data_IF_564368520276
#
_entry.id   IF_564368520276
#
_cell.length_a   1.000
_cell.length_b   1.000
_cell.length_c   1.000
_cell.angle_alpha   90.00
_cell.angle_beta   90.00
_cell.angle_gamma   90.00
#
_symmetry.space_group_name_H-M   'P 1'
#
loop_
_entity.id
_entity.type
_entity.pdbx_description
1 polymer ?
#
# COMPACT_ATOMS: atom_id res chain seq x y z
N UNK A 1 6.01 -30.48 -9.80
CA UNK A 1 4.50 -29.59 -8.99
C UNK A 1 5.82 -28.57 -9.00
N UNK A 2 5.23 -27.19 -9.39
CA UNK A 2 5.80 -26.17 -9.80
C UNK A 2 6.49 -24.97 -8.69
N UNK A 3 7.76 -24.03 -8.69
CA UNK A 3 7.66 -22.90 -7.61
C UNK A 3 6.60 -21.93 -7.72
N UNK A 4 6.10 -21.98 -9.19
CA UNK A 4 4.85 -20.28 -9.24
C UNK A 4 3.58 -20.95 -8.92
N UNK A 5 3.32 -22.01 -8.17
CA UNK A 5 1.95 -22.03 -6.83
C UNK A 5 2.15 -21.93 -5.64
N UNK A 6 3.94 -21.89 -5.01
CA UNK A 6 4.02 -21.92 -4.25
C UNK A 6 4.15 -20.37 -3.50
N UNK A 7 4.66 -19.33 -4.33
CA UNK A 7 4.63 -17.74 -4.52
C UNK A 7 3.28 -17.26 -4.37
N UNK A 8 2.23 -17.77 -5.30
CA UNK A 8 0.77 -17.79 -5.33
C UNK A 8 0.28 -17.72 -3.56
N UNK A 9 0.51 -18.30 -2.89
CA UNK A 9 0.00 -18.43 -1.64
C UNK A 9 0.47 -17.28 -0.67
N UNK A 10 1.68 -16.88 -0.53
CA UNK A 10 2.37 -16.24 0.27
C UNK A 10 1.41 -15.20 0.73
N UNK A 11 0.74 -14.06 -0.65
CA UNK A 11 0.47 -13.07 -0.46
C UNK A 11 -1.21 -13.54 -0.77
N UNK A 12 -2.05 -13.25 0.35
CA UNK A 12 -3.22 -13.54 0.42
C UNK A 12 -4.13 -12.14 0.49
N UNK A 13 -5.57 -12.07 -0.55
CA UNK A 13 -6.06 -11.06 -0.58
C UNK A 13 -6.75 -11.19 0.41
N UNK A 14 -7.52 -10.37 1.54
CA UNK A 14 -8.51 -10.62 2.36
C UNK A 14 -9.73 -9.55 2.42
N UNK A 15 -10.94 -10.12 2.93
CA UNK A 15 -11.54 -9.05 2.89
C UNK A 15 -11.18 -8.03 3.73
N UNK A 16 -11.66 -7.06 3.88
CA UNK A 16 -11.20 -5.20 4.39
C UNK A 16 -11.33 -6.10 6.18
N UNK A 17 -10.44 -5.53 6.43
CA UNK A 17 -10.58 -5.64 8.03
C UNK A 17 -11.47 -4.67 8.79
N UNK A 18 -12.13 -4.89 9.87
CA UNK A 18 -13.14 -3.81 10.65
C UNK A 18 -12.39 -2.69 10.63
N UNK A 19 -12.66 -1.44 10.11
CA UNK A 19 -12.43 -0.10 9.47
C UNK A 19 -12.49 0.49 10.64
N UNK A 20 -13.41 0.48 11.62
CA UNK A 20 -13.54 0.72 12.71
C UNK A 20 -12.37 1.07 13.62
N UNK A 21 -11.26 0.25 13.29
CA UNK A 21 -10.33 -0.33 14.39
C UNK A 21 -9.39 0.42 13.43
N UNK A 22 -9.27 1.12 12.02
CA UNK A 22 -8.32 0.70 11.28
C UNK A 22 -8.14 2.07 11.55
N UNK A 23 -6.47 2.60 11.42
CA UNK A 23 -6.02 4.19 11.35
C UNK A 23 -6.37 4.67 10.23
N UNK A 24 -7.15 5.87 9.78
CA UNK A 24 -7.44 6.32 8.72
C UNK A 24 -7.09 7.84 8.58
N UNK A 25 -6.50 8.68 8.24
CA UNK A 25 -7.09 10.01 8.50
C UNK A 25 -8.00 10.38 7.21
N UNK A 26 -8.75 9.50 6.28
CA UNK A 26 -9.31 10.07 4.99
C UNK A 26 -11.15 10.52 5.35
N UNK A 27 -11.32 10.68 6.61
CA UNK A 27 -12.51 10.92 7.05
C UNK A 27 -13.70 9.47 6.53
N UNK A 28 -13.58 9.61 5.42
CA UNK A 28 -14.32 8.50 4.38
C UNK A 28 -13.31 7.76 3.63
N UNK A 29 -14.05 6.21 3.73
CA UNK A 29 -13.27 5.43 2.86
C UNK A 29 -14.07 4.89 1.66
N UNK A 30 -14.25 4.92 0.25
CA UNK A 30 -14.88 4.39 -0.69
C UNK A 30 -14.41 3.73 -1.70
N UNK A 31 -13.35 2.88 -0.69
CA UNK A 31 -12.74 1.97 -1.41
C UNK A 31 -11.30 1.25 -0.36
N UNK A 32 -11.63 0.10 -0.10
CA UNK A 32 -10.35 -0.58 0.38
C UNK A 32 -10.18 -2.07 -0.10
N UNK A 33 -8.71 -2.43 -0.10
CA UNK A 33 -8.50 -3.87 -0.41
C UNK A 33 -7.00 -3.88 1.08
N UNK A 34 -6.99 -5.40 1.07
CA UNK A 34 -5.81 -5.86 2.48
C UNK A 34 -5.95 -7.22 1.95
N UNK A 35 -4.10 -6.99 2.17
CA UNK A 35 -3.54 -8.15 1.89
C UNK A 35 -2.58 -8.71 3.11
N UNK A 36 -3.07 -10.09 3.07
CA UNK A 36 -2.14 -10.45 4.27
C UNK A 36 -0.27 -11.54 3.30
N UNK A 37 0.38 -10.89 4.04
CA UNK A 37 1.87 -11.03 3.34
C UNK A 37 2.57 -12.14 4.79
N UNK A 38 3.21 -12.86 3.65
CA UNK A 38 3.64 -14.33 5.17
C UNK A 38 5.05 -13.91 4.33
N UNK A 39 5.88 -13.25 5.46
CA UNK A 39 7.48 -12.86 5.74
C UNK A 39 8.06 -13.63 6.49
N UNK A 40 9.19 -13.72 6.20
CA UNK A 40 10.04 -13.99 7.59
C UNK A 40 10.70 -13.33 8.50
N UNK A 41 10.76 -13.89 9.59
CA UNK A 41 10.94 -12.92 11.02
C UNK A 41 10.25 -11.42 10.57
N UNK A 42 9.07 -11.28 11.08
CA UNK A 42 8.10 -10.16 10.13
C UNK A 42 8.62 -9.07 11.78
N UNK A 43 9.22 -9.70 12.70
CA UNK A 43 10.05 -8.92 14.41
C UNK A 43 11.32 -8.44 14.29
N UNK A 44 12.17 -8.64 12.87
CA UNK A 44 13.00 -8.31 13.11
C UNK A 44 13.54 -6.95 12.62
N UNK A 45 12.01 -6.18 11.75
CA UNK A 45 12.35 -4.77 11.16
C UNK A 45 10.78 -4.53 11.74
N UNK A 46 11.32 -2.92 11.76
CA UNK A 46 9.71 -2.01 12.23
C UNK A 46 9.18 -1.92 11.20
N UNK A 47 7.44 -1.61 11.27
CA UNK A 47 6.76 -1.39 10.21
C UNK A 47 7.03 -0.56 9.21
N UNK A 48 7.54 0.56 9.53
CA UNK A 48 8.41 1.58 8.83
C UNK A 48 8.98 1.08 7.57
N UNK A 49 10.05 0.06 8.51
CA UNK A 49 11.33 -0.48 7.24
C UNK A 49 10.92 -1.28 6.53
N UNK A 50 9.47 -1.97 7.20
CA UNK A 50 8.79 -3.19 6.35
C UNK A 50 8.48 -2.55 5.12
N UNK A 51 8.02 -1.20 5.22
CA UNK A 51 7.03 0.00 4.39
C UNK A 51 8.22 0.41 3.13
N UNK A 52 9.54 0.53 3.81
CA UNK A 52 10.65 1.19 2.76
C UNK A 52 10.65 0.10 2.13
N UNK A 53 10.91 -0.67 2.44
CA UNK A 53 11.57 -2.63 2.12
C UNK A 53 10.39 -2.90 0.56
N UNK A 54 9.15 -2.58 0.82
CA UNK A 54 8.05 -3.12 0.07
C UNK A 54 8.31 -2.19 -1.03
N UNK A 55 8.50 -0.64 -1.01
CA UNK A 55 8.32 0.48 -1.94
C UNK A 55 9.50 0.92 -1.98
N UNK A 56 10.53 1.20 -1.66
CA UNK A 56 11.70 1.85 -1.75
C UNK A 56 12.55 0.75 -2.33
N UNK A 57 12.46 -0.75 -1.59
CA UNK A 57 13.44 -1.73 -1.95
C UNK A 57 13.13 -2.20 -3.43
N UNK A 58 11.77 -1.35 -4.03
CA UNK A 58 11.78 -2.16 -5.63
C UNK A 58 12.42 -1.82 -6.51
N UNK A 59 12.84 -2.74 -7.69
CA UNK A 59 13.79 -2.48 -9.32
C UNK A 59 13.17 -1.41 -9.33
N UNK A 60 14.09 -0.01 -10.12
CA UNK A 60 14.05 1.10 -10.13
C UNK A 60 12.80 0.94 -11.59
N UNK A 61 12.32 0.16 -12.45
CA UNK A 61 11.60 -0.21 -13.24
C UNK A 61 9.87 0.43 -12.26
N UNK A 62 10.31 -0.78 -11.39
CA UNK A 62 8.90 -0.78 -10.62
C UNK A 62 8.48 0.99 -10.32
N UNK A 63 9.55 1.07 -9.15
CA UNK A 63 9.53 2.55 -8.56
C UNK A 63 8.99 3.29 -9.91
N UNK A 64 10.03 4.07 -10.63
CA UNK A 64 9.15 4.73 -11.63
C UNK A 64 7.51 4.17 -12.21
N UNK A 65 7.28 2.95 -12.44
CA UNK A 65 5.65 2.81 -12.49
C UNK A 65 4.67 2.99 -11.62
N UNK A 66 5.03 2.86 -10.47
CA UNK A 66 4.58 3.28 -9.08
C UNK A 66 3.94 4.99 -9.00
N UNK A 67 5.35 5.63 -9.32
CA UNK A 67 5.47 6.60 -9.56
C UNK A 67 4.59 7.79 -10.60
N UNK A 68 4.61 6.78 -11.66
CA UNK A 68 3.83 7.28 -12.58
C UNK A 68 2.57 6.82 -12.56
N UNK A 69 1.62 6.25 -12.24
CA UNK A 69 0.62 5.52 -11.75
C UNK A 69 0.10 6.34 -10.59
N UNK A 70 1.06 6.71 -9.18
CA UNK A 70 0.07 7.73 -8.79
C UNK A 70 -0.14 9.22 -9.12
N UNK A 71 1.19 9.63 -10.17
CA UNK A 71 0.88 10.87 -10.64
C UNK A 71 -0.66 10.89 -11.77
N UNK A 72 -0.63 9.59 -12.28
CA UNK A 72 -1.62 9.96 -13.20
C UNK A 72 -2.99 9.68 -12.60
N UNK A 73 -3.41 9.70 -11.05
CA UNK A 73 -4.28 9.44 -10.38
C UNK A 73 -4.37 10.74 -9.74
N UNK A 74 -3.53 11.67 -9.73
CA UNK A 74 -3.29 13.14 -9.18
C UNK A 74 -2.33 13.22 -8.19
N UNK A 75 -1.80 12.19 -7.38
CA UNK A 75 -1.32 12.02 -5.95
C UNK A 75 -0.52 13.24 -5.68
N UNK A 76 -0.43 13.87 -4.49
CA UNK A 76 0.57 14.71 -4.48
C UNK A 76 1.56 14.29 -3.73
N UNK A 77 2.63 13.38 -4.03
CA UNK A 77 3.87 12.76 -3.66
C UNK A 77 4.85 14.20 -3.61
N UNK A 78 5.29 13.94 -3.01
CA UNK A 78 7.19 14.70 -2.52
C UNK A 78 8.01 14.29 -3.11
N UNK A 79 9.05 15.07 -2.77
CA UNK A 79 10.22 14.71 -3.58
C UNK A 79 10.82 13.47 -2.57
N UNK A 80 10.98 12.34 -2.97
CA UNK A 80 11.98 10.90 -2.22
C UNK A 80 13.18 11.81 -1.22
N UNK A 81 13.23 11.33 -0.40
CA UNK A 81 14.32 11.67 0.28
C UNK A 81 14.18 12.58 1.47
N UNK A 82 12.85 12.44 1.96
CA UNK A 82 13.17 13.45 2.98
C UNK A 82 12.63 12.09 4.41
N UNK A 83 13.02 12.15 5.65
CA UNK A 83 12.85 11.04 6.64
C UNK A 83 11.51 11.23 7.02
N UNK A 84 10.60 11.98 7.25
CA UNK A 84 9.23 11.83 6.98
C UNK A 84 8.56 11.67 5.54
N UNK A 85 8.93 10.98 5.03
CA UNK A 85 8.81 10.40 3.89
C UNK A 85 8.95 9.17 3.07
N UNK A 86 8.39 7.88 2.46
CA UNK A 86 8.52 6.85 2.18
C UNK A 86 8.26 6.94 0.06
N UNK A 87 9.16 6.63 -0.62
CA UNK A 87 9.26 6.67 -1.63
C UNK A 87 7.96 8.23 -1.64
N UNK A 88 8.04 8.96 -1.31
CA UNK A 88 7.33 10.35 -1.65
C UNK A 88 5.90 10.52 -0.83
N UNK A 89 5.39 9.82 0.01
CA UNK A 89 4.12 9.72 0.24
C UNK A 89 4.72 9.77 1.55
N UNK A 90 3.54 10.74 2.02
CA UNK A 90 4.05 11.55 3.97
C UNK A 90 3.65 10.18 5.06
N UNK A 91 4.56 10.35 5.85
CA UNK A 91 4.38 9.26 7.16
C UNK A 91 2.95 10.09 8.16
N UNK A 92 2.03 9.59 8.24
CA UNK A 92 1.09 10.31 8.90
C UNK A 92 0.86 9.95 10.11
N UNK A 93 1.22 8.73 10.59
CA UNK A 93 1.18 8.17 11.70
C UNK A 93 2.04 6.78 11.81
N UNK A 94 2.80 6.28 12.55
CA UNK A 94 3.08 5.06 13.22
C UNK A 94 3.78 4.68 14.32
N UNK A 95 4.36 3.76 14.76
CA UNK A 95 5.11 2.87 15.63
C UNK A 95 5.47 2.22 15.05
N UNK A 96 6.58 1.58 16.22
CA UNK A 96 7.02 -0.19 16.13
C UNK A 96 6.33 -1.02 15.00
N UNK A 97 4.78 -1.06 15.38
CA UNK A 97 3.84 -1.90 14.83
C UNK A 97 3.25 -1.44 13.68
N UNK A 98 2.97 -0.46 13.27
CA UNK A 98 2.37 0.03 11.69
C UNK A 98 2.85 1.17 11.37
N UNK A 99 2.60 1.84 10.45
CA UNK A 99 3.06 2.79 9.84
C UNK A 99 1.76 3.15 8.62
N UNK A 100 1.62 4.22 8.87
CA UNK A 100 0.48 4.96 8.32
C UNK A 100 0.86 5.71 6.98
N UNK A 101 1.36 5.67 5.94
CA UNK A 101 1.57 6.59 4.88
C UNK A 101 -0.29 7.57 4.25
N UNK A 102 0.22 8.64 3.82
CA UNK A 102 -0.99 9.31 3.32
C UNK A 102 -0.79 10.42 2.39
N UNK A 103 -1.38 10.50 1.26
CA UNK A 103 -0.95 11.41 -0.24
C UNK A 103 -2.66 12.11 -0.42
N UNK A 104 -2.56 13.73 -0.26
CA UNK A 104 -3.19 14.10 -0.71
C UNK A 104 -3.27 14.31 -2.12
N UNK A 105 -4.68 14.54 -2.80
CA UNK A 105 -4.91 14.35 -4.75
C UNK A 105 -5.45 15.69 -5.21
N UNK A 106 -4.91 16.12 -6.65
CA UNK A 106 -5.22 17.14 -7.46
C UNK A 106 -7.06 16.92 -8.17
N UNK A 107 -6.96 15.71 -8.16
CA UNK A 107 -8.60 15.59 -8.60
C UNK A 107 -9.64 14.93 -7.65
N UNK A 108 -9.13 14.70 -6.37
CA UNK A 108 -10.09 14.26 -5.64
C UNK A 108 -10.51 12.70 -5.15
N UNK A 109 -9.15 12.67 -5.37
CA UNK A 109 -8.94 10.84 -5.02
C UNK A 109 -7.72 10.86 -3.74
N UNK A 110 -7.39 11.15 -2.87
CA UNK A 110 -6.61 11.05 -1.83
C UNK A 110 -6.40 9.70 -1.62
N UNK A 111 -5.14 8.80 -0.99
CA UNK A 111 -4.70 8.03 -0.37
C UNK A 111 -4.25 7.74 0.29
N UNK A 112 -3.92 6.42 1.34
CA UNK A 112 -3.82 6.34 2.27
C UNK A 112 -3.24 4.80 2.16
N UNK A 113 -1.99 4.25 2.78
CA UNK A 113 -1.35 2.89 2.54
C UNK A 113 -0.74 2.94 4.38
N UNK A 114 -1.07 1.53 4.41
CA UNK A 114 -1.03 1.00 6.23
C UNK A 114 -0.62 0.03 5.90
N UNK A 115 0.79 -0.35 6.31
CA UNK A 115 1.77 -1.68 6.73
C UNK A 115 1.39 -1.86 8.48
N UNK A 116 0.97 -2.96 8.46
CA UNK A 116 0.75 -3.34 10.20
C UNK A 116 1.50 -4.55 10.13
N UNK A 117 2.65 -5.19 11.24
CA UNK A 117 3.34 -6.80 11.53
C UNK A 117 2.00 -6.68 12.28
N UNK A 118 2.30 -8.16 12.48
CA UNK A 118 1.17 -9.43 13.24
C UNK A 118 2.16 -10.74 13.16
N UNK A 119 2.05 -11.36 14.31
CA UNK A 119 2.63 -12.49 15.20
C UNK A 119 3.24 -13.89 13.59
N UNK A 120 2.34 -13.74 12.71
CA UNK A 120 2.61 -14.94 10.87
C UNK A 120 3.28 -13.67 9.71
N UNK A 121 2.91 -12.20 10.09
CA UNK A 121 3.59 -11.81 8.79
C UNK A 121 3.26 -10.24 8.58
N UNK A 122 3.10 -9.62 7.47
CA UNK A 122 2.72 -8.24 7.37
C UNK A 122 1.06 -8.32 6.93
N UNK A 123 0.44 -7.58 7.49
CA UNK A 123 -1.08 -6.64 6.66
C UNK A 123 -0.61 -5.48 6.14
N UNK A 124 -1.09 -5.51 4.78
CA UNK A 124 -0.81 -3.99 3.88
C UNK A 124 -2.09 -3.91 3.18
N UNK A 125 -2.97 -2.47 3.75
CA UNK A 125 -4.30 -2.25 3.08
C UNK A 125 -4.07 -0.49 2.34
N UNK A 126 -4.88 -0.70 1.47
CA UNK A 126 -4.71 0.73 0.71
C UNK A 126 -6.28 1.00 1.22
N UNK A 127 -6.48 2.29 1.19
CA UNK A 127 -7.38 3.47 1.44
C UNK A 127 -7.77 4.22 0.29
N UNK A 128 -9.16 4.55 -0.22
CA UNK A 128 -9.08 5.24 -1.15
C UNK A 128 -10.16 6.19 -0.69
N UNK A 129 -10.49 7.48 -0.98
CA UNK A 129 -11.75 8.33 -0.87
C UNK A 129 -12.03 8.89 -2.32
N UNK A 130 -12.89 8.83 -2.93
CA UNK A 130 -13.51 9.29 -4.48
C UNK A 130 -14.56 10.72 -3.86
N UNK A 131 -13.76 12.01 -4.15
CA UNK A 131 -14.35 12.89 -3.61
C UNK A 131 -15.78 13.34 -4.87
N UNK A 132 -15.49 12.69 -5.99
CA UNK A 132 -16.39 13.16 -6.72
C UNK A 132 -16.69 11.87 -7.70
N UNK A 133 -17.52 12.09 -8.79
CA UNK A 133 -18.07 11.12 -9.63
C UNK A 133 -17.27 10.25 -10.77
N UNK A 134 -16.29 11.18 -11.13
CA UNK A 134 -15.49 10.91 -12.29
C UNK A 134 -14.13 10.13 -11.92
N UNK A 135 -13.66 10.29 -10.53
CA UNK A 135 -12.71 9.94 -9.96
C UNK A 135 -13.02 8.34 -9.55
N UNK A 136 -14.38 8.28 -8.85
CA UNK A 136 -15.00 7.15 -8.56
C UNK A 136 -15.13 5.90 -10.03
N UNK A 137 -15.50 6.33 -11.12
CA UNK A 137 -15.77 5.82 -12.18
C UNK A 137 -14.12 5.47 -12.60
N UNK A 138 -13.18 6.47 -13.09
CA UNK A 138 -11.80 6.16 -12.88
C UNK A 138 -11.60 4.49 -12.20
N UNK A 139 -11.69 4.84 -10.91
CA UNK A 139 -11.28 3.79 -10.08
C UNK A 139 -11.37 2.77 -10.10
N UNK A 140 -12.80 2.49 -10.58
CA UNK A 140 -13.28 0.98 -10.82
C UNK A 140 -12.83 0.60 -12.32
N UNK A 141 -12.48 1.19 -13.15
CA UNK A 141 -11.68 0.99 -14.20
C UNK A 141 -10.12 0.38 -13.77
N UNK A 142 -9.58 1.01 -12.76
CA UNK A 142 -8.46 0.58 -12.85
C UNK A 142 -7.70 -0.29 -11.65
N UNK A 143 -8.88 -0.72 -10.73
CA UNK A 143 -8.63 -1.15 -9.43
C UNK A 143 -8.44 -2.47 -9.45
N UNK A 144 -8.58 -3.88 -10.46
CA UNK A 144 -8.33 -4.79 -10.81
C UNK A 144 -6.70 -4.73 -11.61
N UNK A 145 -6.18 -4.02 -11.79
CA UNK A 145 -4.57 -3.47 -11.92
C UNK A 145 -3.79 -2.90 -10.79
N UNK A 146 -4.55 -2.35 -10.36
CA UNK A 146 -4.42 -1.83 -8.72
C UNK A 146 -4.00 -2.91 -8.03
N UNK A 147 -4.91 -3.80 -7.53
CA UNK A 147 -4.78 -5.04 -6.92
C UNK A 147 -3.92 -6.08 -7.42
N UNK A 148 -3.66 -6.06 -8.91
CA UNK A 148 -2.61 -7.10 -9.18
C UNK A 148 -1.30 -6.38 -9.10
N UNK A 149 -1.18 -4.63 -8.87
CA UNK A 149 0.21 -4.19 -8.78
C UNK A 149 0.57 -4.41 -7.56
N UNK A 150 0.06 -4.43 -6.78
CA UNK A 150 0.02 -4.39 -5.25
C UNK A 150 0.57 -5.48 -4.66
N UNK A 151 0.02 -6.66 -4.65
CA UNK A 151 0.04 -8.24 -4.84
C UNK A 151 1.98 -8.48 -5.01
N UNK A 152 1.66 -7.99 -6.78
CA UNK A 152 2.97 -8.52 -7.11
C UNK A 152 4.33 -7.53 -6.71
N UNK A 153 3.80 -6.45 -6.28
CA UNK A 153 4.80 -5.78 -5.29
C UNK A 153 4.78 -6.40 -3.88
N UNK A 154 4.04 -6.77 -3.21
CA UNK A 154 4.48 -7.50 -1.70
C UNK A 154 4.53 -8.71 -2.05
N UNK A 155 4.52 -9.80 -2.84
CA UNK A 155 5.17 -10.75 -3.71
C UNK A 155 6.86 -10.86 -3.54
N UNK A 156 7.43 -9.52 -3.76
CA UNK A 156 9.03 -9.58 -3.56
C UNK A 156 9.46 -9.89 -2.55
N UNK A 157 8.47 -9.60 -1.10
CA UNK A 157 9.25 -9.21 0.38
C UNK A 157 8.91 -10.56 1.21
N UNK A 158 8.11 -11.55 0.13
CA UNK A 158 7.86 -12.75 1.02
C UNK A 158 8.98 -13.84 0.62
N UNK A 159 9.17 -14.66 2.17
CA UNK A 159 9.97 -15.84 2.32
C UNK A 159 10.17 -17.15 2.13
#
# INVERSE_FOLDING_TARGET
MTNTEATANRVRQIPAVDLSRTPSMLGRIDYVDAFEVDVRRPGDCGAEEWMRTILEGAPLSMRARLLSAWSAIGLKLRLPGSDRSILGWDIRAGDDDFVLLGAPSRIGMPGELLLRRKEGGLLFQTFVRHDNSIVRALWARIEASHVKTVRSLLARVCG
#
